data_IF_886392673225
#
_entry.id   IF_886392673225
#
_cell.length_a   1.000
_cell.length_b   1.000
_cell.length_c   1.000
_cell.angle_alpha   90.00
_cell.angle_beta   90.00
_cell.angle_gamma   90.00
#
_symmetry.space_group_name_H-M   'P 1'
#
loop_
_entity.id
_entity.type
_entity.pdbx_description
1 polymer ?
#
# COMPACT_ATOMS: atom_id res chain seq x y z
N UNK A 1 14.66 -20.56 -11.64
CA UNK A 1 14.14 -19.31 -11.60
C UNK A 1 13.72 -18.65 -12.82
N UNK A 2 12.69 -18.55 -13.37
CA UNK A 2 12.29 -17.49 -14.52
C UNK A 2 12.64 -16.29 -14.23
N UNK A 3 13.86 -15.57 -15.06
CA UNK A 3 13.94 -14.03 -14.66
C UNK A 3 12.36 -13.13 -14.99
N UNK A 4 11.96 -12.14 -14.02
CA UNK A 4 11.06 -11.78 -13.85
C UNK A 4 11.57 -10.48 -15.10
N UNK A 5 11.25 -10.22 -16.06
CA UNK A 5 11.14 -9.09 -16.94
C UNK A 5 10.71 -7.99 -16.49
N UNK A 6 11.85 -6.87 -16.33
CA UNK A 6 11.65 -5.71 -15.70
C UNK A 6 11.37 -4.79 -16.82
N UNK A 7 10.14 -4.32 -17.04
CA UNK A 7 9.35 -3.48 -18.36
C UNK A 7 9.61 -2.65 -17.73
N UNK A 8 10.43 -1.47 -18.40
CA UNK A 8 10.41 0.48 -18.00
C UNK A 8 9.62 0.65 -19.63
N UNK A 9 8.51 1.57 -18.27
CA UNK A 9 7.96 2.38 -19.48
C UNK A 9 8.13 3.77 -19.13
N UNK A 10 8.01 4.54 -20.33
CA UNK A 10 8.38 5.96 -20.71
C UNK A 10 6.85 6.46 -20.63
N UNK A 11 6.77 6.95 -19.05
CA UNK A 11 6.11 8.09 -18.37
C UNK A 11 5.64 8.99 -19.09
N UNK A 12 6.76 9.91 -19.60
CA UNK A 12 6.79 11.46 -20.13
C UNK A 12 6.27 12.41 -20.10
N UNK A 13 5.41 11.56 -21.45
CA UNK A 13 3.82 12.56 -21.94
C UNK A 13 2.89 12.68 -20.48
N UNK A 14 2.36 11.33 -19.43
CA UNK A 14 1.46 11.95 -18.75
C UNK A 14 2.37 12.76 -17.94
N UNK A 15 3.53 12.61 -17.41
CA UNK A 15 4.18 13.71 -16.33
C UNK A 15 3.45 14.69 -16.58
N UNK A 16 4.20 14.93 -18.02
CA UNK A 16 4.22 16.72 -18.68
C UNK A 16 3.00 17.51 -18.66
N UNK A 17 1.78 16.04 -18.92
CA UNK A 17 0.16 16.63 -18.70
C UNK A 17 0.01 16.73 -17.46
N UNK A 18 0.35 16.02 -16.64
CA UNK A 18 -0.20 16.27 -15.32
C UNK A 18 0.30 17.90 -15.29
N UNK A 19 1.33 18.09 -15.65
CA UNK A 19 2.09 19.65 -14.72
C UNK A 19 1.45 20.72 -15.67
N UNK A 20 1.21 20.18 -16.79
CA UNK A 20 0.60 21.02 -18.15
C UNK A 20 -0.57 21.57 -17.49
N UNK A 21 -1.50 20.47 -16.88
CA UNK A 21 -2.59 20.76 -16.26
C UNK A 21 -2.99 21.56 -15.33
N UNK A 22 -1.79 20.62 -14.15
CA UNK A 22 -2.66 21.03 -12.44
C UNK A 22 -0.74 22.06 -11.82
N UNK A 23 -0.01 22.36 -12.62
CA UNK A 23 1.27 23.35 -12.71
C UNK A 23 2.22 22.59 -11.42
N UNK A 24 1.69 20.97 -10.87
CA UNK A 24 2.12 20.08 -10.09
C UNK A 24 3.37 18.78 -10.71
N UNK A 25 4.33 19.22 -10.38
CA UNK A 25 5.14 17.64 -10.72
C UNK A 25 5.48 16.85 -10.13
N UNK A 26 5.29 15.67 -10.87
CA UNK A 26 4.97 13.76 -10.49
C UNK A 26 6.89 13.81 -10.07
N UNK A 27 6.89 13.56 -8.87
CA UNK A 27 7.93 13.25 -7.90
C UNK A 27 8.23 11.70 -7.82
N UNK A 28 7.31 11.20 -7.50
CA UNK A 28 6.65 9.35 -7.35
C UNK A 28 5.37 8.64 -7.98
N UNK A 29 5.50 7.77 -8.23
CA UNK A 29 4.71 6.80 -8.79
C UNK A 29 4.08 5.79 -7.55
N UNK A 30 3.41 5.08 -6.94
CA UNK A 30 3.25 4.34 -6.13
C UNK A 30 2.35 3.37 -6.30
N UNK A 31 2.57 1.92 -6.73
CA UNK A 31 2.02 0.92 -7.60
C UNK A 31 0.87 0.73 -6.40
N UNK A 32 -0.39 -0.14 -6.48
CA UNK A 32 -1.45 -0.49 -6.48
C UNK A 32 -1.37 -1.35 -5.83
N UNK A 33 -0.10 -2.41 -5.53
CA UNK A 33 0.19 -3.87 -4.98
C UNK A 33 0.81 -2.98 -3.25
N UNK A 34 1.70 -1.67 -3.56
CA UNK A 34 2.70 -1.51 -2.79
C UNK A 34 1.00 -0.38 -1.79
N UNK A 35 0.11 0.48 -2.58
CA UNK A 35 -0.56 0.85 -1.55
C UNK A 35 -1.20 0.20 -1.12
N UNK A 36 -1.82 -1.24 -1.35
CA UNK A 36 -2.17 -2.08 -0.48
C UNK A 36 -1.71 -2.83 0.47
N UNK A 37 0.12 -3.10 0.25
CA UNK A 37 0.83 -3.85 1.30
C UNK A 37 0.55 -2.99 2.56
N UNK A 38 0.80 -1.40 2.52
CA UNK A 38 1.03 -0.57 3.42
C UNK A 38 -0.34 0.09 3.76
N UNK A 39 -1.51 -0.55 3.52
CA UNK A 39 -2.95 -0.10 3.51
C UNK A 39 -3.21 1.56 3.53
N UNK A 40 -2.56 2.08 2.06
CA UNK A 40 -3.62 2.75 2.03
C UNK A 40 -4.88 2.67 1.59
N UNK A 41 -5.88 3.66 1.55
CA UNK A 41 -7.20 3.73 1.49
C UNK A 41 -7.72 5.45 0.52
N UNK A 42 -8.00 5.11 -0.78
CA UNK A 42 -8.31 6.27 -1.21
C UNK A 42 -9.76 6.39 -0.92
N UNK A 43 -9.89 7.95 -0.50
CA UNK A 43 -11.58 8.32 0.15
C UNK A 43 -11.79 9.32 -1.38
N UNK A 44 -12.68 8.45 -1.86
CA UNK A 44 -13.09 9.86 -3.47
C UNK A 44 -14.30 10.42 -3.15
N UNK A 45 -15.10 10.38 -1.75
CA UNK A 45 -15.25 11.83 -1.12
C UNK A 45 -14.75 13.08 -0.95
N UNK A 46 -13.97 12.69 0.50
CA UNK A 46 -13.17 13.65 0.89
C UNK A 46 -12.12 14.05 -0.35
N UNK A 47 -11.65 13.42 -1.14
CA UNK A 47 -10.28 13.30 -2.06
C UNK A 47 -9.17 13.12 -1.30
N UNK A 48 -9.24 12.79 -0.13
CA UNK A 48 -8.07 12.45 0.47
C UNK A 48 -7.25 10.80 0.20
N UNK A 49 -6.27 10.46 0.65
CA UNK A 49 -5.64 9.15 1.00
C UNK A 49 -5.11 9.31 2.12
N UNK A 50 -5.76 8.11 2.55
CA UNK A 50 -5.23 7.79 4.46
C UNK A 50 -4.44 6.51 4.72
N UNK A 51 -3.64 6.52 5.24
CA UNK A 51 -2.77 5.15 5.56
C UNK A 51 -3.30 4.82 7.02
N UNK A 52 -3.80 3.36 6.43
CA UNK A 52 -4.17 2.63 8.11
C UNK A 52 -3.20 1.61 8.53
N UNK A 53 -2.86 2.07 9.47
CA UNK A 53 -1.80 1.09 10.32
C UNK A 53 -2.33 -0.27 10.44
N UNK A 54 -1.88 -1.35 10.16
CA UNK A 54 -2.17 -2.58 10.58
C UNK A 54 -1.09 -2.51 11.46
N UNK A 55 -1.82 -2.65 13.03
CA UNK A 55 -1.22 -3.78 13.77
C UNK A 55 -1.43 -4.77 13.78
N UNK A 56 -0.18 -5.69 13.66
CA UNK A 56 -0.46 -7.27 13.93
C UNK A 56 -0.96 -7.74 15.28
N UNK A 57 -2.17 -8.00 15.33
CA UNK A 57 -3.00 -8.44 16.21
C UNK A 57 -2.42 -9.74 16.43
N UNK A 58 -1.28 -9.76 17.29
CA UNK A 58 -0.66 -10.77 17.92
C UNK A 58 -1.40 -11.90 18.95
N UNK A 59 -2.80 -11.77 18.64
CA UNK A 59 -3.43 -12.62 20.39
C UNK A 59 -3.64 -13.65 19.68
N UNK A 60 -3.16 -14.43 18.64
CA UNK A 60 -3.38 -16.39 18.61
C UNK A 60 -2.57 -16.78 19.65
N UNK A 61 -1.80 -16.50 20.49
CA UNK A 61 -0.76 -16.91 21.87
C UNK A 61 -1.50 -17.46 23.09
N UNK A 62 -2.69 -16.69 23.38
CA UNK A 62 -2.76 -16.75 24.77
C UNK A 62 -4.37 -17.79 24.83
N UNK A 63 -4.56 -18.31 23.92
CA UNK A 63 -5.74 -19.32 23.85
C UNK A 63 -5.08 -20.83 24.30
N UNK A 64 -3.73 -21.24 24.41
CA UNK A 64 -3.43 -22.44 23.99
C UNK A 64 -2.60 -22.69 25.63
N UNK A 65 -2.49 -21.14 26.87
CA UNK A 65 -2.17 -21.67 28.47
C UNK A 65 -2.90 -21.63 29.08
N UNK A 66 -4.24 -21.59 28.90
CA UNK A 66 -5.17 -22.26 30.01
C UNK A 66 -5.59 -23.36 30.20
N UNK A 67 -5.29 -24.37 29.91
CA UNK A 67 -5.59 -25.88 29.09
C UNK A 67 -4.57 -26.83 29.90
N UNK A 68 -4.01 -26.49 31.05
CA UNK A 68 -3.62 -27.73 31.65
C UNK A 68 -3.50 -27.43 33.31
N UNK A 69 -3.81 -28.16 34.06
CA UNK A 69 -3.58 -28.12 35.65
C UNK A 69 -4.88 -28.39 36.69
N UNK A 70 -4.38 -29.90 36.35
CA UNK A 70 -5.73 -30.58 37.04
C UNK A 70 -5.00 -30.62 38.20
N UNK A 71 -5.56 -30.60 40.08
CA UNK A 71 -5.04 -31.11 40.87
C UNK A 71 -6.27 -30.62 42.14
#
# INVERSE_FOLDING_TARGET
LLKRKVYAFDISNITDSIKKRTGKTVTAIIGTNMMAAYGFVIDMGTKTVVMKSKEKNNNSLVAASSVNGNK
#
